data_IF_881402459830
#
_entry.id   IF_881402459830
#
_cell.length_a   1.000
_cell.length_b   1.000
_cell.length_c   1.000
_cell.angle_alpha   90.00
_cell.angle_beta   90.00
_cell.angle_gamma   90.00
#
_symmetry.space_group_name_H-M   'P 1'
#
loop_
_entity.id
_entity.type
_entity.pdbx_description
1 polymer ?
#
# COMPACT_ATOMS: atom_id res chain seq x y z
N UNK A 1 -5.11 -12.89 16.27
CA UNK A 1 -6.12 -12.51 15.62
C UNK A 1 -5.58 -13.18 13.74
N UNK A 2 -6.86 -13.70 13.37
CA UNK A 2 -6.15 -14.38 12.23
C UNK A 2 -6.55 -13.90 10.57
N UNK A 3 -5.70 -13.96 10.09
CA UNK A 3 -6.58 -13.28 8.45
C UNK A 3 -7.40 -13.22 8.00
N UNK A 4 -8.32 -14.40 8.21
CA UNK A 4 -10.09 -15.14 7.69
C UNK A 4 -10.82 -13.80 8.74
N UNK A 5 -9.75 -13.57 9.99
CA UNK A 5 -10.93 -12.60 10.82
C UNK A 5 -10.96 -11.28 9.77
N UNK A 6 -10.12 -11.11 9.59
CA UNK A 6 -9.84 -9.27 9.35
C UNK A 6 -10.33 -9.12 7.74
N UNK A 7 -10.98 -10.81 7.07
CA UNK A 7 -11.24 -10.55 5.66
C UNK A 7 -12.79 -10.52 6.00
N UNK A 8 -12.96 -11.16 6.80
CA UNK A 8 -14.62 -11.27 7.21
C UNK A 8 -14.94 -10.05 7.83
N UNK A 9 -14.41 -9.18 8.54
CA UNK A 9 -14.72 -7.71 9.26
C UNK A 9 -14.68 -6.74 8.29
N UNK A 10 -13.85 -6.62 7.62
CA UNK A 10 -13.54 -5.72 6.55
C UNK A 10 -14.27 -6.09 5.49
N UNK A 11 -13.81 -7.17 4.82
CA UNK A 11 -14.86 -7.23 3.20
C UNK A 11 -15.82 -8.23 3.39
N UNK A 12 -16.49 -9.02 4.36
CA UNK A 12 -17.21 -9.56 4.41
C UNK A 12 -17.24 -10.92 3.61
N UNK A 13 -15.99 -11.38 2.99
CA UNK A 13 -15.84 -12.61 2.11
C UNK A 13 -15.65 -14.05 3.72
N UNK A 14 -16.53 -15.09 3.12
CA UNK A 14 -16.02 -16.03 4.12
C UNK A 14 -14.66 -17.12 4.00
N UNK A 15 -13.91 -16.81 2.80
CA UNK A 15 -12.61 -17.57 2.49
C UNK A 15 -12.16 -16.65 1.52
N UNK A 16 -10.31 -17.03 1.36
CA UNK A 16 -10.06 -16.33 0.41
C UNK A 16 -9.80 -17.55 -0.59
N UNK A 17 -9.62 -16.65 -2.11
CA UNK A 17 -10.05 -17.88 -3.01
C UNK A 17 -7.93 -17.27 -3.88
N UNK A 18 -7.96 -18.71 -4.29
CA UNK A 18 -6.73 -19.11 -5.40
C UNK A 18 -5.71 -19.08 -4.03
N UNK A 19 -4.48 -18.50 -4.88
CA UNK A 19 -3.19 -17.99 -4.05
C UNK A 19 -3.57 -16.92 -2.63
N UNK A 20 -4.49 -16.56 -2.10
CA UNK A 20 -4.17 -15.28 -1.72
C UNK A 20 -3.83 -15.50 -0.45
N UNK A 21 -4.46 -16.49 0.31
CA UNK A 21 -3.85 -17.26 1.59
C UNK A 21 -2.50 -17.77 1.51
N UNK A 22 -1.87 -17.99 0.51
CA UNK A 22 -0.44 -18.75 0.32
C UNK A 22 0.30 -17.20 0.61
N UNK A 23 0.05 -16.35 -0.11
CA UNK A 23 0.58 -15.11 -0.23
C UNK A 23 0.85 -14.13 1.16
N UNK A 24 -0.37 -14.49 1.90
CA UNK A 24 -0.85 -13.72 2.85
C UNK A 24 0.14 -14.32 4.04
N UNK A 25 0.08 -15.27 4.30
CA UNK A 25 0.85 -16.33 4.76
C UNK A 25 2.16 -15.59 4.68
N UNK A 26 2.99 -16.27 3.72
CA UNK A 26 4.16 -15.63 3.29
C UNK A 26 4.62 -14.18 3.87
N UNK A 27 4.12 -13.08 3.73
CA UNK A 27 4.24 -11.90 3.79
C UNK A 27 3.92 -11.83 5.48
N UNK A 28 3.42 -12.49 6.02
CA UNK A 28 3.16 -12.28 7.48
C UNK A 28 4.35 -12.97 8.53
N UNK A 29 4.75 -14.25 7.34
CA UNK A 29 6.14 -15.06 8.22
C UNK A 29 7.28 -13.98 7.63
N UNK A 30 7.16 -12.88 7.28
CA UNK A 30 8.19 -12.08 6.70
C UNK A 30 9.32 -12.44 5.66
N UNK A 31 8.53 -13.21 4.63
CA UNK A 31 9.54 -13.39 3.74
C UNK A 31 8.49 -11.78 2.55
N UNK A 32 10.20 -11.28 1.78
CA UNK A 32 9.76 -10.61 1.02
C UNK A 32 9.10 -11.65 -0.25
N UNK A 33 7.76 -11.10 -0.59
CA UNK A 33 6.78 -12.09 -1.51
C UNK A 33 6.86 -11.81 -3.00
N UNK A 34 6.65 -12.12 -3.75
CA UNK A 34 5.99 -11.95 -5.27
C UNK A 34 5.15 -12.57 -5.21
N UNK A 35 3.96 -11.77 -5.48
CA UNK A 35 2.65 -12.70 -5.69
C UNK A 35 2.59 -12.19 -7.16
N UNK A 36 1.96 -13.16 -8.14
CA UNK A 36 1.53 -12.92 -9.21
C UNK A 36 -0.01 -13.03 -9.93
N UNK A 37 -0.90 -12.62 -9.63
CA UNK A 37 -2.15 -12.52 -10.16
C UNK A 37 -2.93 -12.25 -11.45
N UNK A 38 -3.98 -12.73 -11.87
CA UNK A 38 -5.03 -11.85 -12.91
C UNK A 38 -4.84 -10.37 -12.66
N UNK A 39 -4.69 -9.40 -13.19
CA UNK A 39 -5.75 -7.77 -12.35
C UNK A 39 -6.95 -8.17 -12.85
N UNK A 40 -7.84 -7.42 -11.52
CA UNK A 40 -9.14 -7.15 -10.87
C UNK A 40 -9.37 -7.89 -9.76
N UNK A 41 -8.62 -9.40 -9.82
CA UNK A 41 -9.23 -10.51 -9.02
C UNK A 41 -8.74 -10.84 -7.71
N UNK A 42 -9.37 -9.63 -6.36
CA UNK A 42 -8.26 -9.55 -5.31
C UNK A 42 -7.38 -9.26 -4.87
N UNK A 43 -6.66 -9.17 -6.03
CA UNK A 43 -5.04 -8.92 -5.52
C UNK A 43 -4.92 -7.83 -4.44
N UNK A 44 -5.64 -7.20 -4.74
CA UNK A 44 -5.16 -5.91 -3.30
C UNK A 44 -5.35 -6.55 -2.06
N UNK A 45 -6.45 -7.42 -1.89
CA UNK A 45 -6.37 -8.07 -0.29
C UNK A 45 -5.09 -9.07 0.10
N UNK A 46 -4.22 -9.17 -0.70
CA UNK A 46 -2.81 -9.99 -0.54
C UNK A 46 -2.25 -9.06 0.21
N UNK A 47 -2.11 -7.68 0.33
CA UNK A 47 -1.25 -7.06 0.94
C UNK A 47 -2.20 -5.79 1.80
N UNK A 48 -3.42 -6.02 1.69
CA UNK A 48 -4.39 -4.99 2.84
C UNK A 48 -4.73 -5.73 3.81
N UNK A 49 -4.82 -7.24 4.00
CA UNK A 49 -5.31 -8.20 4.90
C UNK A 49 -3.63 -7.73 6.11
N UNK A 50 -2.80 -8.16 5.55
CA UNK A 50 -1.60 -8.16 6.32
C UNK A 50 -1.41 -7.13 6.62
N UNK A 51 -1.32 -5.52 5.78
CA UNK A 51 -1.42 -4.88 6.45
C UNK A 51 -2.23 -4.05 7.95
N UNK A 52 -3.34 -4.74 7.60
CA UNK A 52 -3.79 -4.16 9.14
C UNK A 52 -3.91 -5.16 9.82
N UNK A 53 -3.13 -6.40 10.10
CA UNK A 53 -2.58 -7.15 11.61
C UNK A 53 -1.29 -6.90 11.80
N UNK A 54 -0.56 -5.75 10.84
CA UNK A 54 1.04 -5.38 11.24
C UNK A 54 0.73 -4.04 12.00
N UNK A 55 1.43 -3.42 13.12
CA UNK A 55 1.40 -2.14 13.71
C UNK A 55 2.50 -1.47 12.42
N UNK A 56 2.03 -0.09 12.37
CA UNK A 56 2.39 0.82 11.60
C UNK A 56 1.94 0.66 10.52
N UNK A 57 2.59 1.91 9.61
CA UNK A 57 1.65 1.75 8.32
C UNK A 57 2.48 1.66 6.86
N UNK A 58 1.15 0.64 6.19
CA UNK A 58 2.12 -0.01 4.83
C UNK A 58 2.27 0.81 3.90
N UNK A 59 2.85 1.01 2.98
CA UNK A 59 3.54 2.21 1.87
C UNK A 59 3.05 1.52 0.30
N UNK A 60 2.13 1.60 -0.17
CA UNK A 60 1.61 1.40 -1.56
C UNK A 60 2.32 1.69 -2.28
N UNK A 61 3.00 1.38 -3.18
CA UNK A 61 3.48 1.92 -4.54
C UNK A 61 2.75 1.52 -5.74
N UNK A 62 2.44 2.47 -6.61
CA UNK A 62 1.67 2.21 -7.82
C UNK A 62 1.74 3.25 -8.85
N UNK A 63 1.43 3.13 -10.32
CA UNK A 63 1.89 4.47 -11.11
C UNK A 63 0.39 4.90 -11.46
N UNK A 64 -0.78 3.56 -11.13
CA UNK A 64 -2.15 3.80 -11.65
C UNK A 64 -2.76 4.92 -10.52
N UNK A 65 -2.87 6.17 -11.05
CA UNK A 65 -3.24 7.37 -10.22
C UNK A 65 -4.92 7.30 -9.77
N UNK A 66 -5.69 7.06 -10.95
CA UNK A 66 -7.17 6.55 -10.62
C UNK A 66 -7.31 5.18 -9.80
N UNK A 67 -6.60 4.32 -9.99
CA UNK A 67 -6.77 3.15 -9.29
C UNK A 67 -6.54 3.52 -7.82
N UNK A 68 -5.62 3.83 -7.40
CA UNK A 68 -4.79 4.79 -6.13
C UNK A 68 -6.20 4.65 -5.95
N UNK A 69 -6.76 6.17 -6.20
CA UNK A 69 -8.18 6.82 -5.57
C UNK A 69 -8.87 5.89 -5.50
N UNK A 70 -9.59 5.13 -6.33
CA UNK A 70 -10.79 3.99 -6.15
C UNK A 70 -10.36 2.68 -4.88
N UNK A 71 -9.28 2.25 -4.60
CA UNK A 71 -8.65 1.45 -3.07
C UNK A 71 -8.76 2.70 -2.34
N UNK A 72 -7.96 3.61 -1.91
CA UNK A 72 -8.41 4.74 -0.84
C UNK A 72 -9.85 4.71 -0.55
N UNK A 73 -10.32 5.21 -1.34
CA UNK A 73 -12.20 5.42 -0.83
C UNK A 73 -13.09 3.80 -0.98
N UNK A 74 -12.14 3.01 -1.57
CA UNK A 74 -12.80 1.49 -0.58
C UNK A 74 -12.37 1.21 0.94
N UNK A 75 -10.97 1.80 0.44
CA UNK A 75 -10.98 1.36 2.20
C UNK A 75 -11.23 1.87 3.23
N UNK A 76 -11.66 3.53 2.65
CA UNK A 76 -11.95 4.36 4.31
C UNK A 76 -13.54 4.32 4.17
N UNK A 77 -14.73 3.57 3.12
CA UNK A 77 -15.94 3.21 3.00
C UNK A 77 -15.91 1.72 4.00
N UNK A 78 -14.50 1.04 4.52
CA UNK A 78 -14.86 -0.05 5.33
C UNK A 78 -14.60 0.42 6.61
N UNK A 79 -14.12 1.65 6.75
CA UNK A 79 -13.81 2.09 8.13
C UNK A 79 -12.42 2.20 8.22
N UNK A 80 -11.09 1.75 7.21
CA UNK A 80 -10.05 1.48 7.12
C UNK A 80 -9.18 3.01 6.81
N UNK A 81 -8.19 3.44 7.76
CA UNK A 81 -7.50 4.50 7.44
C UNK A 81 -6.78 4.51 6.65
N UNK A 82 -6.52 5.10 5.27
CA UNK A 82 -6.16 5.18 4.02
C UNK A 82 -5.75 6.47 3.42
N UNK A 83 -4.79 6.96 3.01
CA UNK A 83 -4.72 8.05 1.70
C UNK A 83 -3.54 7.99 0.80
N UNK A 84 -3.52 8.87 0.01
CA UNK A 84 -2.82 9.14 -1.12
C UNK A 84 -1.93 10.06 -1.54
N UNK A 85 -0.61 9.91 -1.98
CA UNK A 85 0.07 11.00 -2.21
C UNK A 85 0.65 10.59 -3.70
N UNK A 86 0.33 11.25 -4.67
CA UNK A 86 0.34 11.42 -5.92
C UNK A 86 0.82 12.62 -6.61
N UNK A 87 1.28 12.63 -8.16
CA UNK A 87 1.71 13.41 -8.75
C UNK A 87 0.53 14.85 -9.14
N UNK A 88 0.59 15.93 -9.32
CA UNK A 88 -0.30 16.46 -9.25
C UNK A 88 -1.31 17.21 -8.14
N UNK A 89 -0.98 16.75 -7.25
CA UNK A 89 -0.98 17.21 -6.14
C UNK A 89 -1.13 18.44 -5.38
N UNK A 90 -1.39 19.60 -4.66
CA UNK A 90 -0.89 20.67 -4.46
C UNK A 90 0.03 20.47 -3.10
N UNK A 91 0.80 21.05 -3.00
CA UNK A 91 2.25 20.95 -2.17
C UNK A 91 1.20 20.82 -0.41
N UNK A 92 0.58 21.70 -0.33
CA UNK A 92 0.00 21.88 1.07
C UNK A 92 -1.03 20.62 1.90
N UNK A 93 -1.60 20.14 0.27
CA UNK A 93 -2.19 18.78 0.41
C UNK A 93 -1.40 17.34 0.99
N UNK A 94 -0.30 17.66 0.39
CA UNK A 94 0.71 16.64 0.05
C UNK A 94 1.27 16.77 1.43
N UNK A 95 2.07 18.08 2.06
CA UNK A 95 2.36 18.02 3.52
C UNK A 95 1.59 17.61 4.20
N UNK A 96 0.37 17.61 3.72
CA UNK A 96 -1.24 17.50 5.22
C UNK A 96 -1.23 16.26 5.21
N UNK A 97 -1.22 15.23 4.03
CA UNK A 97 -1.47 13.79 4.60
C UNK A 97 -0.06 13.58 4.97
N UNK A 98 1.52 13.75 4.72
CA UNK A 98 2.29 13.35 4.92
C UNK A 98 2.91 13.66 6.62
N UNK A 99 2.68 14.52 7.01
CA UNK A 99 2.06 14.86 8.61
C UNK A 99 1.15 14.03 9.40
N UNK A 100 0.16 13.71 8.76
CA UNK A 100 -0.93 13.05 9.40
C UNK A 100 -0.32 11.32 9.41
N UNK A 101 0.43 10.79 8.00
CA UNK A 101 1.21 9.65 8.15
C UNK A 101 2.13 9.87 9.56
N UNK A 102 3.27 10.95 9.22
CA UNK A 102 4.06 10.52 10.55
C UNK A 102 3.66 10.80 11.98
N UNK A 103 2.35 11.25 12.37
CA UNK A 103 1.28 10.91 13.70
C UNK A 103 0.69 9.21 13.45
N UNK A 104 1.23 8.56 12.36
CA UNK A 104 0.65 7.67 12.38
C UNK A 104 -1.12 7.50 12.48
N UNK A 105 -1.48 8.37 11.31
CA UNK A 105 -3.02 8.67 11.02
C UNK A 105 -3.41 7.21 10.16
N UNK A 106 -2.49 6.95 9.28
CA UNK A 106 -3.06 5.78 8.49
C UNK A 106 -2.51 4.04 8.37
N UNK A 107 -3.31 3.74 8.36
CA UNK A 107 -2.88 2.16 8.15
C UNK A 107 -2.19 1.88 6.20
N UNK A 108 -2.79 2.30 5.86
CA UNK A 108 -2.06 1.89 4.20
C UNK A 108 -2.14 3.53 3.59
N UNK A 109 -0.52 4.13 2.60
CA UNK A 109 -0.28 5.25 2.57
C UNK A 109 -0.13 4.64 1.19
N UNK A 110 -0.80 5.21 -0.36
CA UNK A 110 -0.45 4.92 -1.36
C UNK A 110 0.67 5.89 -1.99
N UNK A 111 1.36 5.91 -2.51
CA UNK A 111 2.29 6.59 -3.13
C UNK A 111 2.78 6.48 -4.68
N UNK A 112 2.56 7.16 -5.66
CA UNK A 112 3.06 7.75 -6.94
C UNK A 112 4.18 7.05 -6.78
N UNK A 113 5.53 6.45 -8.39
CA UNK A 113 6.74 6.20 -8.05
C UNK A 113 7.61 7.41 -7.92
N UNK A 114 7.21 8.57 -8.81
CA UNK A 114 7.33 9.70 -8.71
C UNK A 114 7.98 10.29 -7.37
N UNK A 115 6.88 10.28 -6.25
CA UNK A 115 6.78 10.94 -5.21
C UNK A 115 7.98 10.02 -4.25
N UNK A 116 8.28 9.14 -4.86
CA UNK A 116 9.36 8.12 -3.72
C UNK A 116 10.52 9.12 -3.08
N UNK A 117 10.67 9.50 -4.45
CA UNK A 117 12.63 10.22 -4.76
C UNK A 117 12.33 11.61 -4.35
N UNK A 118 11.17 12.33 -4.08
CA UNK A 118 11.14 13.22 -3.51
C UNK A 118 11.77 13.80 -2.43
N UNK A 119 12.63 15.11 -1.73
CA UNK A 119 12.71 15.19 -0.66
C UNK A 119 12.06 15.41 0.76
N UNK A 120 10.88 16.16 0.38
CA UNK A 120 9.50 15.84 1.17
C UNK A 120 9.35 14.67 1.49
N UNK A 121 8.71 13.73 0.47
CA UNK A 121 8.39 12.22 1.04
C UNK A 121 9.56 11.92 2.08
N UNK A 122 11.01 11.35 1.17
CA UNK A 122 11.93 11.20 2.24
C UNK A 122 12.28 11.48 3.12
N UNK A 123 12.02 12.65 3.66
CA UNK A 123 12.32 13.58 4.94
C UNK A 123 11.30 13.09 5.90
N UNK A 124 9.88 12.80 5.43
CA UNK A 124 8.82 12.58 6.76
C UNK A 124 8.60 11.37 6.27
N UNK A 125 9.22 10.22 5.23
CA UNK A 125 9.13 8.38 5.88
C UNK A 125 10.18 8.27 6.99
N UNK A 126 11.52 9.26 7.23
CA UNK A 126 12.27 9.03 7.72
C UNK A 126 11.67 9.45 9.42
N UNK A 127 10.59 10.01 9.54
CA UNK A 127 9.99 10.61 10.52
C UNK A 127 8.79 9.73 11.26
N UNK A 128 8.61 8.71 9.93
CA UNK A 128 7.38 7.95 10.77
C UNK A 128 7.76 6.38 11.41
N UNK A 129 7.26 6.60 12.65
CA UNK A 129 7.30 5.72 13.94
C UNK A 129 7.49 4.29 13.58
N UNK A 130 6.52 3.64 12.60
CA UNK A 130 6.66 2.71 11.98
C UNK A 130 6.26 2.16 10.76
N UNK A 131 6.98 1.71 9.72
CA UNK A 131 6.73 1.18 8.19
C UNK A 131 6.32 -0.43 8.01
N UNK A 132 5.13 -0.94 8.25
CA UNK A 132 4.96 -2.29 8.51
C UNK A 132 5.26 -3.09 7.35
N UNK A 133 5.48 -2.47 5.96
CA UNK A 133 5.90 -2.99 4.64
C UNK A 133 5.48 -2.22 3.46
N UNK A 134 6.48 -2.53 2.56
CA UNK A 134 6.30 -1.86 1.21
C UNK A 134 6.18 -2.53 0.50
N UNK A 135 4.95 -2.29 -0.60
CA UNK A 135 4.31 -3.47 -1.70
C UNK A 135 4.06 -2.63 -2.86
N UNK A 136 5.15 -2.98 -3.84
CA UNK A 136 4.85 -2.33 -5.15
C UNK A 136 3.75 -3.05 -5.99
N UNK A 137 2.86 -2.51 -6.17
CA UNK A 137 1.32 -2.75 -6.90
C UNK A 137 1.81 -2.38 -8.78
N UNK A 138 1.50 -3.20 -9.19
CA UNK A 138 1.82 -2.98 -10.73
C UNK A 138 3.29 -3.18 -11.28
N UNK A 139 4.01 -3.88 -10.73
CA UNK A 139 5.36 -4.36 -10.63
C UNK A 139 5.57 -4.32 -12.53
N UNK A 140 5.09 -4.73 -12.88
CA UNK A 140 5.78 -5.13 -14.28
C UNK A 140 6.05 -3.68 -14.95
N UNK A 141 5.24 -2.89 -14.12
CA UNK A 141 5.89 -1.09 -14.77
C UNK A 141 6.69 -0.69 -14.26
N UNK A 142 7.98 -1.56 -13.90
CA UNK A 142 9.13 -1.14 -13.35
C UNK A 142 9.92 -0.83 -14.47
N UNK A 143 9.66 -2.04 -15.26
CA UNK A 143 10.54 -2.35 -16.66
C UNK A 143 9.92 -1.74 -17.68
N UNK A 144 8.68 -0.99 -17.68
CA UNK A 144 8.42 -0.06 -18.99
C UNK A 144 8.87 1.47 -18.62
N UNK A 145 8.99 2.28 -17.28
CA UNK A 145 9.54 3.01 -16.95
C UNK A 145 11.42 3.11 -17.08
N UNK A 146 11.74 2.04 -16.97
CA UNK A 146 13.05 1.69 -17.24
C UNK A 146 13.98 2.55 -16.02
N UNK A 147 15.13 2.66 -16.30
CA UNK A 147 16.30 3.07 -15.34
C UNK A 147 15.75 4.09 -14.39
N UNK A 148 15.02 5.07 -14.90
CA UNK A 148 14.56 6.02 -14.24
C UNK A 148 14.08 5.89 -12.85
N UNK A 149 13.31 5.35 -12.35
CA UNK A 149 12.26 4.33 -11.59
C UNK A 149 13.60 3.50 -10.38
N UNK A 150 14.29 3.15 -10.74
CA UNK A 150 15.11 1.78 -9.91
C UNK A 150 15.38 2.36 -9.01
N UNK A 151 16.27 3.21 -9.27
CA UNK A 151 17.02 4.19 -7.36
C UNK A 151 15.77 4.22 -6.53
N UNK A 152 14.41 4.47 -6.98
CA UNK A 152 13.26 4.32 -6.12
C UNK A 152 12.69 3.42 -5.51
N UNK A 153 13.37 2.25 -6.72
CA UNK A 153 12.61 0.78 -5.58
C UNK A 153 13.67 0.24 -4.95
N UNK A 154 14.88 0.66 -5.30
CA UNK A 154 15.81 -0.28 -4.34
C UNK A 154 16.40 0.57 -3.29
#
# INVERSE_FOLDING_TARGET
MKPLDILKEYWGYDSFRGIQSDIIESVLNGHDTLGLMPTGGGKSICFQVPALMRDGVCIVVTPLISLMKDQVQQLKNRGIKAEAVYSGMMREDIVRVLDNAVLGGYKLLYVSPERLSTEIFLAKLARMRQVSMIVVDEAHCISQWGYDFRPSYL
#
